data_IF_758582318373
#
_entry.id   IF_758582318373
#
_cell.length_a   1.000
_cell.length_b   1.000
_cell.length_c   1.000
_cell.angle_alpha   90.00
_cell.angle_beta   90.00
_cell.angle_gamma   90.00
#
_symmetry.space_group_name_H-M   'P 1'
#
loop_
_entity.id
_entity.type
_entity.pdbx_description
1 polymer ?
#
# COMPACT_ATOMS: atom_id res chain seq x y z
N UNK A 1 -13.67 -27.48 -4.88
CA UNK A 1 -14.70 -27.01 -4.07
C UNK A 1 -15.47 -25.48 -4.20
N UNK A 2 -16.37 -24.81 -3.67
CA UNK A 2 -16.95 -23.64 -3.73
C UNK A 2 -16.39 -22.56 -3.54
N UNK A 3 -15.82 -21.54 -4.29
CA UNK A 3 -15.39 -20.27 -3.86
C UNK A 3 -15.89 -19.77 -2.54
N UNK A 4 -17.16 -19.78 -2.59
CA UNK A 4 -17.85 -18.98 -1.31
C UNK A 4 -17.46 -19.99 -0.22
N UNK A 5 -17.49 -21.52 -0.25
CA UNK A 5 -16.60 -22.42 0.95
C UNK A 5 -15.16 -21.41 1.42
N UNK A 6 -14.59 -21.42 0.45
CA UNK A 6 -13.28 -20.72 1.33
C UNK A 6 -13.52 -19.53 1.17
N UNK A 7 -14.08 -19.02 0.95
CA UNK A 7 -14.34 -17.55 1.94
C UNK A 7 -14.93 -17.61 3.16
N UNK A 8 -15.97 -18.37 2.81
CA UNK A 8 -16.75 -18.78 4.22
C UNK A 8 -15.57 -19.10 5.35
N UNK A 9 -14.78 -20.18 4.89
CA UNK A 9 -13.64 -20.81 6.19
C UNK A 9 -12.56 -19.41 6.10
N UNK A 10 -12.21 -18.65 5.25
CA UNK A 10 -11.26 -17.62 5.40
C UNK A 10 -11.90 -16.46 6.53
N UNK A 11 -13.02 -16.73 6.70
CA UNK A 11 -13.98 -15.40 7.66
C UNK A 11 -13.76 -14.32 6.90
N UNK A 12 -13.83 -14.40 5.40
CA UNK A 12 -13.55 -12.93 4.54
C UNK A 12 -15.18 -12.62 3.66
N UNK A 13 -15.85 -12.88 4.43
CA UNK A 13 -17.71 -12.66 3.99
C UNK A 13 -18.01 -12.18 5.26
N UNK A 14 -18.56 -11.08 5.14
CA UNK A 14 -19.02 -9.88 5.98
C UNK A 14 -20.57 -10.33 5.62
N UNK A 15 -21.03 -9.44 4.70
CA UNK A 15 -22.27 -9.90 4.08
C UNK A 15 -22.59 -9.77 2.13
N UNK A 16 -23.51 -10.96 2.23
CA UNK A 16 -24.06 -11.10 0.53
C UNK A 16 -25.57 -11.11 0.55
N UNK A 17 -25.56 -10.49 -0.80
CA UNK A 17 -27.45 -11.00 -1.25
C UNK A 17 -27.48 -12.34 -2.03
N UNK A 18 -28.47 -13.05 -1.46
CA UNK A 18 -28.88 -14.54 -2.06
C UNK A 18 -27.79 -15.13 -2.10
N UNK A 19 -27.25 -15.29 -0.92
CA UNK A 19 -26.16 -16.50 -1.08
C UNK A 19 -26.82 -18.50 -1.98
N UNK A 20 -27.69 -18.32 -1.45
CA UNK A 20 -28.28 -19.68 -2.67
C UNK A 20 -28.15 -19.38 -3.68
N UNK A 21 -28.34 -18.06 -4.30
CA UNK A 21 -28.36 -18.12 -5.79
C UNK A 21 -26.91 -17.78 -5.90
N UNK A 22 -26.06 -16.87 -5.29
CA UNK A 22 -24.63 -16.83 -5.79
C UNK A 22 -24.17 -18.13 -5.72
N UNK A 23 -23.82 -18.77 -4.67
CA UNK A 23 -23.23 -20.63 -4.73
C UNK A 23 -23.94 -21.25 -6.62
N UNK A 24 -25.29 -21.18 -6.72
CA UNK A 24 -25.78 -22.28 -7.49
C UNK A 24 -25.11 -21.73 -8.88
N UNK A 25 -25.13 -20.26 -9.26
CA UNK A 25 -24.41 -19.55 -9.99
C UNK A 25 -22.57 -19.49 -10.42
N UNK A 26 -22.12 -19.84 -9.54
CA UNK A 26 -20.73 -19.92 -9.44
C UNK A 26 -20.31 -21.54 -9.59
N UNK A 27 -21.35 -22.57 -9.61
CA UNK A 27 -21.22 -23.83 -9.61
C UNK A 27 -21.19 -23.60 -11.06
N UNK A 28 -22.50 -22.96 -11.48
CA UNK A 28 -22.94 -23.24 -12.80
C UNK A 28 -21.92 -22.17 -14.25
N UNK A 29 -21.39 -21.48 -14.15
CA UNK A 29 -20.64 -20.79 -14.89
C UNK A 29 -19.06 -20.14 -14.09
N UNK A 30 -18.45 -19.61 -14.52
CA UNK A 30 -17.32 -18.65 -15.04
C UNK A 30 -17.93 -17.17 -14.52
N UNK A 31 -18.09 -16.94 -13.09
CA UNK A 31 -19.07 -15.86 -13.20
C UNK A 31 -17.68 -14.52 -13.11
N UNK A 32 -18.55 -13.05 -13.96
CA UNK A 32 -17.69 -12.22 -13.69
C UNK A 32 -18.40 -11.30 -12.30
N UNK A 33 -17.02 -10.57 -11.67
CA UNK A 33 -17.32 -9.89 -10.83
C UNK A 33 -16.40 -8.57 -11.19
N UNK A 34 -16.69 -7.44 -9.94
CA UNK A 34 -15.80 -6.70 -10.02
C UNK A 34 -15.51 -6.11 -8.39
N UNK A 35 -14.67 -5.21 -8.48
CA UNK A 35 -14.29 -4.13 -6.78
C UNK A 35 -14.29 -2.96 -8.17
N UNK A 36 -14.12 -2.04 -7.34
CA UNK A 36 -13.96 -0.18 -7.88
C UNK A 36 -12.66 0.27 -6.81
N UNK A 37 -12.06 1.34 -6.91
CA UNK A 37 -11.06 1.84 -6.54
C UNK A 37 -10.77 3.45 -6.91
N UNK A 38 -11.11 4.14 -5.87
CA UNK A 38 -11.35 5.54 -6.23
C UNK A 38 -9.37 6.12 -6.64
N UNK A 39 -9.37 6.49 -7.10
CA UNK A 39 -7.56 6.90 -7.60
C UNK A 39 -7.30 8.07 -6.30
N UNK A 40 -7.90 8.05 -5.26
CA UNK A 40 -7.40 9.45 -3.81
C UNK A 40 -6.08 9.76 -3.77
N UNK A 41 -5.44 8.61 -4.28
CA UNK A 41 -3.67 9.24 -4.09
C UNK A 41 -2.88 8.77 -5.01
N UNK A 42 -1.88 8.71 -5.08
CA UNK A 42 -0.63 8.30 -6.37
C UNK A 42 0.24 6.84 -5.29
N UNK A 43 -0.79 6.23 -4.37
CA UNK A 43 -0.21 4.55 -4.41
C UNK A 43 -1.61 4.42 -3.67
N UNK A 44 -2.00 2.62 -3.72
CA UNK A 44 -2.55 1.84 -2.54
C UNK A 44 -2.00 1.86 -1.51
N UNK A 45 -1.95 1.32 -0.19
CA UNK A 45 -1.97 1.06 0.91
C UNK A 45 -2.72 -0.34 1.17
N UNK A 46 -2.20 -1.01 2.02
CA UNK A 46 -2.66 -2.32 2.71
C UNK A 46 -3.67 -2.34 2.66
N UNK A 47 -4.81 -1.37 3.25
CA UNK A 47 -6.07 -1.66 3.70
C UNK A 47 -6.88 -1.88 2.26
N UNK A 48 -6.61 -1.38 1.15
CA UNK A 48 -6.60 -1.70 -0.04
C UNK A 48 -6.54 -3.30 -0.75
N UNK A 49 -5.80 -3.85 -0.12
CA UNK A 49 -4.91 -4.89 -0.48
C UNK A 49 -6.37 -6.25 0.13
N UNK A 50 -7.11 -6.17 0.36
CA UNK A 50 -8.13 -7.09 0.83
C UNK A 50 -9.10 -7.20 0.09
N UNK A 51 -10.00 -6.34 -0.82
CA UNK A 51 -10.52 -6.72 -2.05
C UNK A 51 -10.03 -7.44 -2.85
N UNK A 52 -8.61 -6.85 -3.22
CA UNK A 52 -7.70 -7.18 -4.23
C UNK A 52 -7.47 -9.10 -4.16
N UNK A 53 -7.25 -9.37 -3.10
CA UNK A 53 -7.04 -10.87 -2.68
C UNK A 53 -8.40 -11.34 -2.56
N UNK A 54 -9.19 -10.87 -2.65
CA UNK A 54 -10.59 -11.44 -2.92
C UNK A 54 -10.61 -11.68 -4.06
N UNK A 55 -10.43 -10.61 -5.13
CA UNK A 55 -10.40 -10.59 -6.53
C UNK A 55 -9.63 -12.12 -7.44
N UNK A 56 -8.36 -11.98 -6.85
CA UNK A 56 -7.09 -12.67 -6.89
C UNK A 56 -7.58 -14.11 -6.45
N UNK A 57 -8.54 -15.05 -5.43
CA UNK A 57 -9.07 -16.02 -5.46
C UNK A 57 -10.47 -16.04 -5.97
N UNK A 58 -11.31 -15.45 -6.65
CA UNK A 58 -12.15 -16.09 -8.18
C UNK A 58 -10.74 -15.82 -9.12
N UNK A 59 -10.27 -15.14 -9.39
CA UNK A 59 -9.39 -15.40 -10.75
C UNK A 59 -8.80 -16.95 -10.47
N UNK A 60 -7.93 -17.52 -9.34
CA UNK A 60 -7.67 -18.63 -8.98
C UNK A 60 -8.51 -20.17 -8.72
N UNK A 61 -10.11 -19.50 -8.64
CA UNK A 61 -11.18 -20.55 -9.00
C UNK A 61 -11.63 -20.31 -10.23
N UNK A 62 -10.93 -19.66 -11.43
CA UNK A 62 -10.97 -19.81 -12.51
C UNK A 62 -12.68 -19.08 -13.00
N UNK A 63 -12.90 -17.74 -11.74
CA UNK A 63 -13.78 -16.30 -12.28
C UNK A 63 -12.78 -15.54 -13.10
N UNK A 64 -13.72 -14.60 -13.33
CA UNK A 64 -13.23 -13.03 -14.56
C UNK A 64 -13.63 -11.69 -13.19
N UNK A 65 -12.21 -11.62 -12.63
CA UNK A 65 -12.38 -10.53 -11.92
C UNK A 65 -12.00 -8.70 -12.88
N UNK A 66 -13.22 -8.32 -12.26
CA UNK A 66 -12.93 -6.87 -13.27
C UNK A 66 -12.35 -5.94 -12.22
N UNK A 67 -11.16 -4.92 -12.29
CA UNK A 67 -11.19 -3.86 -11.53
C UNK A 67 -11.53 -2.38 -12.25
N UNK A 68 -12.34 -1.62 -11.26
CA UNK A 68 -12.39 -0.35 -12.08
C UNK A 68 -11.59 0.53 -11.28
N UNK A 69 -10.92 1.44 -12.18
CA UNK A 69 -10.60 2.45 -11.53
C UNK A 69 -11.31 3.83 -11.47
N UNK A 70 -11.84 3.94 -10.41
CA UNK A 70 -12.76 5.18 -10.56
C UNK A 70 -12.40 6.67 -10.92
N UNK A 71 -11.81 6.88 -12.14
CA UNK A 71 -11.35 8.05 -12.93
C UNK A 71 -12.74 9.22 -12.77
N UNK A 72 -13.74 8.85 -12.93
CA UNK A 72 -15.36 9.80 -12.71
C UNK A 72 -15.35 9.88 -11.35
N UNK A 73 -15.75 8.54 -10.57
CA UNK A 73 -16.38 8.48 -9.20
C UNK A 73 -14.87 9.42 -8.05
N UNK A 74 -13.76 9.48 -8.57
CA UNK A 74 -12.91 10.17 -8.26
C UNK A 74 -13.27 11.61 -8.01
N UNK A 75 -13.53 11.92 -8.80
CA UNK A 75 -13.94 13.57 -8.96
C UNK A 75 -14.84 14.09 -8.15
N UNK A 76 -15.99 12.74 -7.94
CA UNK A 76 -17.14 13.19 -6.57
C UNK A 76 -16.75 13.10 -5.39
N UNK A 77 -15.64 11.55 -4.79
CA UNK A 77 -15.45 11.41 -3.75
C UNK A 77 -16.65 11.12 -3.15
N UNK A 78 -15.97 9.51 -2.62
CA UNK A 78 -17.00 8.53 -1.73
C UNK A 78 -17.13 9.12 -0.42
N UNK A 79 -18.49 9.40 0.11
CA UNK A 79 -18.46 9.63 1.75
C UNK A 79 -18.56 8.72 2.32
N UNK A 80 -18.65 7.10 1.97
CA UNK A 80 -18.36 6.00 2.84
C UNK A 80 -17.11 5.74 3.89
N UNK A 81 -17.65 5.60 5.56
CA UNK A 81 -16.78 5.18 6.27
C UNK A 81 -15.89 6.95 6.89
N UNK A 82 -16.20 8.01 6.54
CA UNK A 82 -16.12 9.04 6.54
C UNK A 82 -16.52 10.36 7.69
N UNK A 83 -16.20 10.99 8.15
CA UNK A 83 -17.02 12.13 9.12
C UNK A 83 -16.71 13.61 8.35
N UNK A 84 -16.24 13.76 7.46
CA UNK A 84 -15.85 14.99 6.76
C UNK A 84 -16.29 14.66 5.12
N UNK A 85 -16.25 16.07 4.62
CA UNK A 85 -16.28 16.04 3.25
C UNK A 85 -14.69 16.00 2.64
N UNK A 86 -14.70 15.48 1.52
CA UNK A 86 -13.50 15.23 0.65
C UNK A 86 -12.37 16.76 0.33
N UNK A 87 -12.15 16.75 0.45
CA UNK A 87 -10.63 18.03 -0.31
C UNK A 87 -10.95 17.64 -2.03
N UNK A 88 -11.37 18.27 -2.86
CA UNK A 88 -11.95 17.77 -4.38
C UNK A 88 -10.70 17.92 -5.00
N UNK A 89 -9.79 16.91 -6.01
CA UNK A 89 -8.73 16.83 -7.01
C UNK A 89 -8.39 17.69 -7.78
N UNK A 90 -7.82 18.06 -8.36
CA UNK A 90 -7.69 18.27 -10.26
C UNK A 90 -8.16 17.31 -10.52
N UNK A 91 -8.59 17.36 -11.72
CA UNK A 91 -8.52 15.86 -12.48
C UNK A 91 -7.49 15.44 -13.17
N UNK A 92 -6.71 16.07 -13.76
CA UNK A 92 -5.05 16.02 -14.24
C UNK A 92 -5.02 14.91 -12.91
N UNK A 93 -4.56 15.66 -11.59
CA UNK A 93 -4.19 14.89 -10.71
C UNK A 93 -4.95 13.53 -10.13
N UNK A 94 -5.90 13.25 -10.47
CA UNK A 94 -7.26 11.97 -10.71
C UNK A 94 -6.48 11.39 -11.61
N UNK A 95 -6.36 11.43 -12.80
CA UNK A 95 -5.51 11.16 -14.24
C UNK A 95 -4.21 10.80 -13.70
N UNK A 96 -3.68 11.22 -13.27
CA UNK A 96 -2.71 10.90 -12.82
C UNK A 96 -2.23 9.61 -11.80
N UNK A 97 -2.98 9.65 -10.95
CA UNK A 97 -2.95 9.01 -9.76
C UNK A 97 -3.92 7.34 -10.27
N UNK A 98 -4.92 7.57 -11.52
CA UNK A 98 -5.48 6.56 -11.92
C UNK A 98 -4.42 5.71 -12.68
N UNK A 99 -3.32 6.12 -13.53
CA UNK A 99 -2.60 5.63 -14.13
C UNK A 99 -1.20 5.39 -13.27
N UNK A 100 -1.11 5.42 -11.95
CA UNK A 100 -0.40 4.85 -11.27
C UNK A 100 -1.15 3.66 -10.38
N UNK A 101 -2.09 3.43 -10.26
CA UNK A 101 -2.95 2.77 -9.43
C UNK A 101 -2.86 1.73 -10.60
N UNK A 102 -3.43 1.54 -11.92
CA UNK A 102 -3.60 0.94 -12.72
C UNK A 102 -1.70 0.26 -13.08
N UNK A 103 -0.75 0.42 -13.08
CA UNK A 103 0.39 0.13 -13.30
C UNK A 103 0.86 -0.65 -11.65
N UNK A 104 0.45 -0.26 -10.57
CA UNK A 104 0.27 -1.11 -8.97
C UNK A 104 -0.59 -2.44 -9.61
N UNK A 105 -1.72 -2.17 -10.01
CA UNK A 105 -2.58 -3.32 -10.22
C UNK A 105 -1.84 -4.78 -11.13
N UNK A 106 -1.27 -4.25 -12.18
CA UNK A 106 -0.27 -4.90 -13.26
C UNK A 106 0.51 -5.74 -12.55
N UNK A 107 1.15 -4.66 -11.78
CA UNK A 107 2.88 -5.49 -10.89
C UNK A 107 2.30 -6.47 -10.29
N UNK A 108 0.60 -6.30 -9.13
CA UNK A 108 0.21 -7.22 -8.23
C UNK A 108 -0.55 -8.39 -9.16
N UNK A 109 -0.92 -8.70 -10.12
CA UNK A 109 -1.32 -9.89 -10.83
C UNK A 109 -0.68 -9.96 -12.02
N UNK A 110 -0.53 -9.60 -12.67
CA UNK A 110 0.81 -9.82 -13.94
C UNK A 110 -0.02 -9.22 -15.25
N UNK A 111 0.96 -9.62 -15.97
CA UNK A 111 -0.01 -8.51 -17.58
C UNK A 111 -0.62 -9.97 -18.27
N UNK A 112 -0.09 -11.01 -18.11
CA UNK A 112 -1.07 -12.68 -18.31
C UNK A 112 -2.00 -12.81 -17.09
N UNK A 113 -2.95 -11.92 -16.93
CA UNK A 113 -3.93 -12.49 -15.69
C UNK A 113 -5.15 -12.39 -16.16
N UNK A 114 -6.44 -13.57 -16.50
CA UNK A 114 -7.83 -13.41 -16.44
C UNK A 114 -7.67 -12.74 -15.51
N UNK A 115 -7.87 -10.94 -15.25
CA UNK A 115 -8.58 -9.60 -14.67
C UNK A 115 -8.15 -8.63 -15.53
N UNK A 116 -9.39 -8.17 -15.58
CA UNK A 116 -9.42 -6.90 -16.45
C UNK A 116 -9.89 -5.59 -15.82
N UNK A 117 -8.67 -4.51 -16.07
CA UNK A 117 -9.10 -3.11 -15.92
C UNK A 117 -9.47 -2.36 -16.55
N UNK A 118 -10.68 -1.29 -15.94
CA UNK A 118 -11.50 -0.53 -16.57
C UNK A 118 -11.15 1.06 -16.04
N UNK A 119 -11.62 1.91 -16.38
CA UNK A 119 -11.83 3.20 -16.27
C UNK A 119 -13.06 3.38 -16.01
N UNK A 120 -13.99 4.03 -15.07
CA UNK A 120 -14.91 4.24 -15.19
C UNK A 120 -15.27 5.87 -15.80
N UNK A 121 -14.08 6.24 -15.87
CA UNK A 121 -14.10 7.66 -16.25
C UNK A 121 -14.86 7.55 -17.97
N UNK A 122 -14.82 6.43 -18.57
CA UNK A 122 -14.93 6.31 -20.29
C UNK A 122 -16.18 6.32 -20.12
N UNK A 123 -17.24 5.79 -19.23
CA UNK A 123 -18.77 5.96 -19.44
C UNK A 123 -19.41 7.17 -18.58
N UNK A 124 -19.03 7.16 -17.58
CA UNK A 124 -19.51 8.87 -16.90
C UNK A 124 -19.90 10.05 -17.29
N UNK A 125 -18.06 9.90 -18.25
CA UNK A 125 -17.53 11.72 -18.18
C UNK A 125 -18.82 12.06 -19.85
N UNK A 126 -19.79 11.33 -20.46
CA UNK A 126 -20.13 11.08 -21.61
C UNK A 126 -21.83 11.03 -20.87
N UNK A 127 -21.95 11.21 -19.73
CA UNK A 127 -23.70 10.97 -19.65
C UNK A 127 -23.98 12.29 -19.08
N UNK A 128 -24.50 13.50 -19.87
CA UNK A 128 -25.10 14.79 -19.70
C UNK A 128 -25.93 15.13 -18.55
N UNK A 129 -25.92 15.60 -17.74
CA UNK A 129 -26.89 16.41 -17.06
C UNK A 129 -28.19 15.65 -16.81
N UNK A 130 -28.67 15.92 -17.91
CA UNK A 130 -30.43 15.75 -18.09
C UNK A 130 -30.56 14.03 -18.08
N UNK A 131 -29.82 13.64 -18.94
CA UNK A 131 -29.56 12.17 -19.30
C UNK A 131 -29.39 11.39 -17.75
N UNK A 132 -28.19 11.88 -16.66
CA UNK A 132 -27.69 11.90 -15.71
C UNK A 132 -29.07 11.60 -14.56
N UNK A 133 -29.80 12.69 -14.71
CA UNK A 133 -31.29 12.92 -13.79
C UNK A 133 -32.01 12.44 -14.15
N UNK A 134 -32.50 11.96 -15.85
CA UNK A 134 -33.80 11.75 -16.10
C UNK A 134 -33.68 9.88 -16.57
N UNK A 135 -32.43 9.69 -16.31
CA UNK A 135 -32.18 7.80 -16.78
C UNK A 135 -31.87 7.44 -15.75
N UNK A 136 -31.11 7.46 -14.66
CA UNK A 136 -31.12 7.15 -13.35
C UNK A 136 -31.00 7.97 -12.27
N UNK A 137 -31.05 9.32 -11.93
CA UNK A 137 -31.73 10.05 -11.11
C UNK A 137 -33.33 9.46 -10.29
N UNK A 138 -33.74 9.33 -11.44
CA UNK A 138 -35.44 9.33 -10.96
C UNK A 138 -35.54 7.63 -10.21
N UNK A 139 -34.84 7.50 -10.25
CA UNK A 139 -34.98 5.00 -9.90
C UNK A 139 -34.27 5.54 -8.19
N UNK A 140 -33.87 7.00 -7.77
CA UNK A 140 -33.64 6.79 -6.87
C UNK A 140 -34.77 8.06 -5.66
N UNK A 141 -35.16 7.29 -4.61
CA UNK A 141 -35.71 8.07 -3.43
C UNK A 141 -34.94 8.42 -2.45
N UNK A 142 -34.95 10.06 -2.56
CA UNK A 142 -34.34 10.57 -1.60
C UNK A 142 -34.19 10.08 -0.44
N UNK A 143 -35.35 10.00 0.03
CA UNK A 143 -35.69 9.24 1.78
C UNK A 143 -34.76 7.97 1.80
N UNK A 144 -34.82 7.54 1.03
CA UNK A 144 -34.05 6.12 0.55
C UNK A 144 -32.47 6.34 1.11
N UNK A 145 -32.10 7.22 0.17
CA UNK A 145 -30.92 7.71 -0.04
C UNK A 145 -30.47 8.45 1.52
N UNK A 146 -31.35 9.14 1.74
CA UNK A 146 -30.77 9.18 3.24
C UNK A 146 -30.71 8.90 4.68
N UNK A 147 -32.10 7.44 4.13
CA UNK A 147 -32.20 6.09 5.75
C UNK A 147 -30.40 5.34 5.70
N UNK A 148 -29.80 5.78 4.23
CA UNK A 148 -28.61 4.65 4.46
C UNK A 148 -27.62 5.35 5.67
N UNK A 149 -26.78 3.98 6.27
CA UNK A 149 -26.11 4.28 7.50
C UNK A 149 -24.46 5.48 6.86
N UNK A 150 -24.47 5.41 5.62
CA UNK A 150 -23.30 6.20 5.53
C UNK A 150 -23.48 7.81 5.16
N UNK A 151 -24.66 7.36 4.89
CA UNK A 151 -25.55 8.94 4.75
C UNK A 151 -26.05 9.69 5.98
N UNK A 152 -26.72 8.66 6.66
CA UNK A 152 -27.07 9.59 7.87
C UNK A 152 -26.78 10.06 8.79
N UNK A 153 -25.37 9.18 9.10
CA UNK A 153 -24.57 9.45 10.27
C UNK A 153 -23.66 10.74 9.64
N UNK A 154 -23.51 11.26 8.85
CA UNK A 154 -23.37 12.48 8.06
C UNK A 154 -24.00 13.75 8.29
N UNK A 155 -25.58 13.86 8.14
CA UNK A 155 -26.32 14.59 7.93
C UNK A 155 -26.24 15.50 8.75
N UNK A 156 -25.85 15.41 10.25
CA UNK A 156 -25.79 16.10 10.91
C UNK A 156 -24.70 17.17 10.77
N UNK A 157 -23.80 16.71 10.59
CA UNK A 157 -22.41 17.43 9.56
C UNK A 157 -22.44 18.17 8.25
N UNK A 158 -23.22 17.13 7.66
CA UNK A 158 -23.41 18.28 6.32
C UNK A 158 -23.39 17.16 5.64
N UNK A 159 -23.31 17.20 4.05
CA UNK A 159 -23.29 16.37 2.78
C UNK A 159 -23.89 17.02 1.74
N UNK A 160 -22.92 17.37 1.18
CA UNK A 160 -23.03 17.98 -0.14
C UNK A 160 -23.82 17.17 -1.61
N UNK A 161 -24.70 18.17 -2.62
CA UNK A 161 -25.10 17.04 -3.17
C UNK A 161 -24.01 16.33 -4.00
N UNK A 162 -22.63 16.91 -4.05
CA UNK A 162 -21.61 16.23 -4.96
C UNK A 162 -21.39 14.73 -4.04
N UNK A 163 -21.06 14.78 -2.95
CA UNK A 163 -20.89 13.35 -2.27
C UNK A 163 -22.41 11.99 -2.00
N UNK A 164 -23.87 12.65 -1.99
CA UNK A 164 -24.87 12.49 -2.11
C UNK A 164 -25.22 11.55 -3.81
N UNK A 165 -24.47 12.57 -4.62
CA UNK A 165 -24.75 11.88 -5.95
C UNK A 165 -23.93 10.07 -6.37
N UNK A 166 -22.77 10.26 -5.41
CA UNK A 166 -22.01 9.28 -5.51
C UNK A 166 -22.66 7.72 -5.43
N UNK A 167 -23.46 7.62 -4.81
CA UNK A 167 -23.74 6.21 -5.04
C UNK A 167 -24.74 5.96 -5.84
N UNK A 168 -25.07 6.36 -6.48
CA UNK A 168 -26.03 6.99 -8.43
C UNK A 168 -24.75 6.49 -9.00
N UNK A 169 -23.60 7.08 -8.95
CA UNK A 169 -22.52 6.99 -10.20
C UNK A 169 -21.91 5.30 -9.72
N UNK A 170 -21.95 5.18 -8.98
CA UNK A 170 -21.56 3.84 -8.21
C UNK A 170 -22.19 2.81 -9.04
N UNK A 171 -23.81 2.58 -9.13
CA UNK A 171 -24.92 1.93 -9.29
C UNK A 171 -24.66 1.85 -10.74
N UNK A 172 -24.23 2.74 -11.78
CA UNK A 172 -24.06 3.14 -13.35
C UNK A 172 -23.13 2.18 -13.29
N UNK A 173 -22.20 2.38 -12.84
CA UNK A 173 -20.82 1.26 -12.96
C UNK A 173 -21.51 -0.17 -12.73
N UNK A 174 -22.20 -0.58 -12.38
CA UNK A 174 -22.60 -2.00 -12.03
C UNK A 174 -23.43 -2.10 -13.37
N UNK A 175 -24.55 -1.36 -13.63
CA UNK A 175 -25.26 -1.15 -14.47
C UNK A 175 -24.44 -1.76 -15.88
N UNK A 176 -23.61 -1.17 -15.80
CA UNK A 176 -22.81 -0.84 -17.45
C UNK A 176 -21.95 -1.53 -17.31
N UNK A 177 -21.35 -2.23 -15.79
CA UNK A 177 -20.06 -3.60 -16.39
C UNK A 177 -21.15 -4.74 -16.18
N UNK A 178 -22.47 -5.18 -15.79
CA UNK A 178 -23.51 -5.75 -15.83
C UNK A 178 -23.78 -6.55 -17.85
N UNK A 179 -24.04 -4.91 -18.23
CA UNK A 179 -24.73 -4.97 -20.13
C UNK A 179 -23.49 -5.29 -20.90
N UNK A 180 -22.18 -4.83 -20.70
CA UNK A 180 -21.36 -4.67 -21.58
C UNK A 180 -20.37 -5.95 -21.43
N UNK A 181 -20.37 -6.30 -20.09
CA UNK A 181 -19.22 -7.15 -19.60
C UNK A 181 -19.58 -8.83 -18.90
N UNK A 182 -20.94 -9.03 -18.86
CA UNK A 182 -21.58 -9.89 -18.43
C UNK A 182 -21.02 -10.19 -16.54
N UNK A 183 -21.44 -8.85 -16.23
CA UNK A 183 -20.86 -8.73 -14.37
C UNK A 183 -21.56 -9.13 -13.64
N UNK A 184 -22.02 -10.17 -12.96
CA UNK A 184 -23.11 -10.59 -12.12
C UNK A 184 -23.04 -10.42 -10.39
N UNK A 185 -21.32 -9.82 -9.62
CA UNK A 185 -20.71 -9.60 -8.61
C UNK A 185 -20.55 -8.41 -8.25
N UNK A 186 -20.57 -7.77 -7.43
CA UNK A 186 -19.75 -6.86 -6.86
C UNK A 186 -19.53 -6.78 -5.54
N UNK A 187 -18.29 -7.09 -5.15
CA UNK A 187 -16.94 -7.17 -4.16
C UNK A 187 -17.00 -6.00 -3.67
N UNK A 188 -16.79 -5.72 -2.00
CA UNK A 188 -16.21 -4.19 -1.78
C UNK A 188 -15.91 -4.33 -0.54
N UNK A 189 -15.14 -3.48 0.31
CA UNK A 189 -15.30 -3.50 1.95
C UNK A 189 -16.35 -3.36 2.42
N UNK A 190 -16.76 -3.74 3.86
CA UNK A 190 -18.19 -3.71 4.44
C UNK A 190 -18.66 -2.29 4.51
N UNK A 191 -17.77 -1.20 4.11
CA UNK A 191 -18.68 -0.13 4.07
C UNK A 191 -19.19 0.73 3.08
N UNK A 192 -19.16 -0.26 2.18
CA UNK A 192 -19.71 -0.15 0.86
C UNK A 192 -20.84 -1.18 0.89
N UNK A 193 -21.29 -1.89 1.44
CA UNK A 193 -22.82 -2.13 1.51
C UNK A 193 -24.29 -1.38 0.98
N UNK A 194 -24.24 -0.42 1.17
CA UNK A 194 -24.99 0.79 0.81
C UNK A 194 -24.66 1.34 -0.49
N UNK A 195 -23.72 1.35 -1.03
CA UNK A 195 -23.95 1.62 -2.42
C UNK A 195 -23.84 0.15 -3.70
N UNK A 196 -23.42 -0.77 -2.80
CA UNK A 196 -23.95 -2.21 -3.81
C UNK A 196 -25.42 -2.43 -4.14
N UNK A 197 -25.65 -2.62 -2.91
CA UNK A 197 -26.49 -2.95 -2.92
C UNK A 197 -27.98 -1.64 -3.67
N UNK A 198 -27.51 -0.76 -3.86
CA UNK A 198 -28.48 0.88 -4.55
C UNK A 198 -27.71 0.15 -5.93
N UNK A 199 -26.87 -0.58 -6.35
CA UNK A 199 -26.49 -1.00 -7.76
C UNK A 199 -27.27 -2.22 -8.19
N UNK A 200 -27.44 -2.89 -7.41
CA UNK A 200 -28.31 -4.23 -7.60
C UNK A 200 -30.04 -3.82 -7.46
N UNK A 201 -30.59 -2.70 -6.96
CA UNK A 201 -31.91 -2.56 -6.83
C UNK A 201 -32.11 -1.90 -8.02
N UNK A 202 -30.85 -0.60 -8.75
CA UNK A 202 -31.12 -0.16 -9.78
C UNK A 202 -31.29 -0.86 -11.02
N UNK A 203 -30.60 -1.93 -11.04
CA UNK A 203 -30.31 -3.10 -12.02
C UNK A 203 -31.83 -3.66 -12.36
N UNK A 204 -32.33 -4.05 -11.32
CA UNK A 204 -33.64 -4.24 -10.76
C UNK A 204 -34.64 -3.73 -11.22
N UNK A 205 -34.81 -2.51 -11.02
CA UNK A 205 -35.70 -1.36 -11.60
C UNK A 205 -35.34 -1.28 -13.53
N UNK A 206 -34.64 -1.43 -13.86
CA UNK A 206 -33.74 -1.07 -15.31
C UNK A 206 -34.37 -2.62 -16.10
N UNK A 207 -33.86 -3.46 -15.69
CA UNK A 207 -33.53 -4.93 -16.52
C UNK A 207 -34.11 -6.12 -15.80
N UNK A 208 -35.29 -5.58 -14.84
CA UNK A 208 -36.55 -6.89 -14.33
C UNK A 208 -35.94 -7.41 -13.06
N UNK A 209 -36.61 -7.60 -12.10
CA UNK A 209 -36.25 -8.28 -10.57
C UNK A 209 -35.92 -9.81 -10.90
N UNK A 210 -35.48 -10.60 -11.95
CA UNK A 210 -35.04 -11.46 -11.90
C UNK A 210 -33.54 -11.69 -12.51
N UNK A 211 -33.15 -10.68 -13.22
CA UNK A 211 -31.64 -10.35 -13.07
C UNK A 211 -31.01 -10.97 -12.16
N UNK A 212 -29.87 -11.63 -12.74
CA UNK A 212 -28.74 -12.14 -11.40
C UNK A 212 -27.74 -11.37 -11.34
N UNK A 213 -27.72 -10.59 -10.11
CA UNK A 213 -26.74 -9.02 -9.54
C UNK A 213 -27.20 -9.18 -8.48
N UNK A 214 -25.96 -9.82 -7.37
CA UNK A 214 -24.85 -9.69 -6.62
C UNK A 214 -24.53 -8.72 -5.90
N UNK A 215 -24.39 -9.01 -4.43
CA UNK A 215 -23.60 -8.38 -3.72
C UNK A 215 -23.04 -8.89 -2.58
N UNK A 216 -21.26 -8.99 -2.25
CA UNK A 216 -20.08 -9.20 -1.11
C UNK A 216 -19.64 -8.25 -0.57
N UNK A 217 -19.64 -8.12 0.32
CA UNK A 217 -18.62 -7.23 1.26
C UNK A 217 -17.49 -8.36 2.23
N UNK A 218 -16.37 -7.56 2.50
CA UNK A 218 -15.18 -8.14 3.30
C UNK A 218 -15.07 -7.44 4.43
N UNK A 219 -15.27 -8.34 5.81
CA UNK A 219 -15.27 -7.60 7.20
C UNK A 219 -14.27 -6.31 7.40
N UNK A 220 -14.86 -5.24 7.98
CA UNK A 220 -14.05 -4.30 8.24
C UNK A 220 -12.46 -4.79 9.19
N UNK A 221 -11.59 -4.41 8.72
CA UNK A 221 -10.00 -5.18 9.65
C UNK A 221 -9.63 -4.38 10.32
N UNK A 222 -10.30 -4.67 11.63
CA UNK A 222 -9.77 -4.36 13.18
C UNK A 222 -8.16 -5.39 13.39
N UNK A 223 -7.25 -4.80 14.37
CA UNK A 223 -7.06 -5.26 15.45
C UNK A 223 -7.52 -6.02 16.17
N UNK A 224 -6.93 -6.56 17.40
CA UNK A 224 -7.84 -7.06 18.36
C UNK A 224 -7.72 -6.71 19.42
N UNK A 225 -7.29 -5.23 19.39
CA UNK A 225 -7.29 -3.83 20.01
C UNK A 225 -8.13 -3.05 19.71
N UNK A 226 -8.97 -3.31 18.72
CA UNK A 226 -10.07 -2.65 18.00
C UNK A 226 -9.56 -1.22 17.54
N UNK A 227 -8.16 -1.23 17.30
CA UNK A 227 -7.75 -0.14 16.24
C UNK A 227 -7.89 -0.54 14.56
N UNK A 228 -7.86 0.71 14.22
CA UNK A 228 -7.92 0.23 12.32
C UNK A 228 -6.57 -0.71 11.81
N UNK A 229 -6.98 -1.38 11.25
CA UNK A 229 -5.41 -2.14 10.20
C UNK A 229 -4.93 -1.24 9.07
N UNK A 230 -4.03 -1.35 9.42
CA UNK A 230 -3.03 -0.62 8.45
C UNK A 230 -2.57 0.59 8.38
N UNK A 231 -2.83 1.42 9.90
CA UNK A 231 -2.20 2.33 10.52
C UNK A 231 -1.54 2.07 11.27
N UNK A 232 -0.12 3.05 10.62
CA UNK A 232 1.29 2.83 11.85
C UNK A 232 1.33 4.10 12.52
N UNK A 233 2.43 3.94 13.75
CA UNK A 233 2.76 5.53 14.14
C UNK A 233 3.22 6.52 13.04
N UNK A 234 3.85 6.17 12.46
CA UNK A 234 4.23 6.12 10.92
C UNK A 234 3.41 6.73 10.12
N UNK A 235 2.24 6.79 9.86
CA UNK A 235 1.32 6.45 9.10
C UNK A 235 0.91 5.48 8.46
N UNK A 236 0.22 5.40 6.84
CA UNK A 236 -0.28 4.04 5.93
C UNK A 236 1.14 3.18 5.67
N UNK A 237 1.01 1.79 5.55
CA UNK A 237 1.93 0.73 4.97
C UNK A 237 1.84 0.93 2.91
N UNK A 238 2.59 1.58 2.17
CA UNK A 238 1.73 1.96 0.81
C UNK A 238 2.67 0.84 0.20
N UNK A 239 1.72 0.59 -0.76
CA UNK A 239 2.69 -1.04 -1.51
C UNK A 239 3.04 -0.14 -2.56
N UNK A 240 3.62 1.40 -3.03
CA UNK A 240 4.37 1.92 -3.49
C UNK A 240 5.88 1.25 -2.65
N UNK A 241 6.97 1.26 -3.33
CA UNK A 241 8.36 0.41 -2.80
C UNK A 241 9.18 1.86 -2.56
N UNK A 242 8.59 3.38 -2.85
CA UNK A 242 9.48 4.12 -2.40
C UNK A 242 9.06 5.07 -1.11
N UNK A 243 7.68 4.90 -1.02
CA UNK A 243 6.84 5.32 -0.19
C UNK A 243 7.03 4.72 1.29
N UNK A 244 7.20 2.81 1.12
CA UNK A 244 7.22 2.08 1.98
C UNK A 244 8.51 1.28 1.61
N UNK A 245 9.80 1.05 2.08
CA UNK A 245 10.26 0.34 1.15
C UNK A 245 10.34 -1.18 1.84
N UNK A 246 10.20 -2.11 0.56
CA UNK A 246 10.19 -3.62 0.77
C UNK A 246 10.61 -4.54 2.20
N UNK A 247 11.62 -4.01 2.61
CA UNK A 247 11.78 -4.19 4.36
C UNK A 247 11.31 -3.49 5.08
N UNK A 248 10.17 -2.08 5.10
CA UNK A 248 9.74 -1.96 6.52
C UNK A 248 8.37 -2.37 5.86
N UNK A 249 8.10 -2.74 4.62
CA UNK A 249 6.66 -3.77 3.97
C UNK A 249 6.54 -4.99 5.23
N UNK A 250 7.92 -5.62 4.77
CA UNK A 250 8.04 -6.71 5.61
C UNK A 250 8.19 -6.90 6.74
N UNK A 251 8.86 -5.81 7.41
CA UNK A 251 8.71 -5.60 8.56
C UNK A 251 7.32 -5.25 9.07
N UNK A 252 6.63 -4.78 8.98
CA UNK A 252 5.21 -4.34 9.27
C UNK A 252 4.77 -5.98 9.20
N UNK A 253 4.59 -6.79 8.35
CA UNK A 253 4.23 -8.20 8.27
C UNK A 253 4.87 -9.01 9.49
N UNK A 254 6.37 -8.76 9.67
CA UNK A 254 6.72 -9.90 10.37
C UNK A 254 6.55 -9.58 12.31
N UNK A 255 6.33 -8.17 12.75
CA UNK A 255 5.58 -7.54 13.86
C UNK A 255 4.46 -7.78 13.71
N UNK A 256 3.39 -8.27 13.57
CA UNK A 256 2.23 -8.76 13.66
C UNK A 256 2.28 -9.57 15.25
N UNK A 257 0.73 -9.23 16.09
CA UNK A 257 0.78 -9.74 16.98
C UNK A 257 0.16 -11.23 17.21
N UNK A 258 0.36 -12.25 17.80
CA UNK A 258 0.17 -13.82 17.85
C UNK A 258 -1.64 -13.77 17.53
N UNK A 259 -1.97 -13.03 18.54
CA UNK A 259 -4.06 -12.87 18.37
C UNK A 259 -4.29 -12.71 16.69
N UNK A 260 -3.67 -12.20 15.70
CA UNK A 260 -4.21 -11.25 14.57
C UNK A 260 -3.51 -12.24 13.80
N UNK A 261 -2.15 -13.04 13.35
CA UNK A 261 -1.33 -13.38 12.48
C UNK A 261 -2.00 -14.36 11.89
N UNK A 262 -2.96 -15.68 12.74
CA UNK A 262 -3.68 -16.52 11.96
C UNK A 262 -4.95 -15.83 10.53
N UNK A 263 -5.36 -15.06 11.18
CA UNK A 263 -6.36 -14.32 10.62
C UNK A 263 -6.04 -13.63 9.56
N UNK A 264 -4.76 -12.94 9.62
CA UNK A 264 -4.24 -12.23 8.85
C UNK A 264 -3.76 -13.19 7.55
N UNK A 265 -2.89 -14.65 7.50
CA UNK A 265 -2.75 -15.51 6.85
C UNK A 265 -4.01 -15.87 6.37
N UNK A 266 -4.92 -16.37 6.50
CA UNK A 266 -6.36 -16.37 5.97
C UNK A 266 -6.34 -15.40 4.85
N UNK A 267 -6.60 -13.86 5.41
CA UNK A 267 -7.26 -13.03 4.43
C UNK A 267 -6.03 -12.49 3.37
N UNK A 268 -4.78 -12.76 3.72
CA UNK A 268 -3.40 -11.43 2.75
C UNK A 268 -2.46 -12.64 2.20
N UNK A 269 -2.82 -13.81 1.98
CA UNK A 269 -2.24 -15.30 1.78
C UNK A 269 -2.72 -16.49 0.82
N UNK A 270 -1.98 -16.98 -0.33
CA UNK A 270 -3.08 -17.66 -0.77
C UNK A 270 -2.67 -19.49 -0.09
N UNK A 271 -2.27 -19.48 1.32
CA UNK A 271 -1.86 -21.03 1.57
C UNK A 271 -2.77 -21.53 2.06
N UNK A 272 -2.70 -22.82 1.85
CA UNK A 272 -4.03 -24.06 2.04
C UNK A 272 -4.55 -23.89 3.60
N UNK A 273 -5.62 -24.45 3.53
CA UNK A 273 -5.71 -25.36 5.04
C UNK A 273 -4.84 -26.05 6.19
N UNK A 274 -4.19 -26.56 5.36
CA UNK A 274 -3.29 -27.32 6.26
C UNK A 274 -2.24 -26.44 6.65
N UNK A 275 -1.61 -26.06 5.74
CA UNK A 275 -0.45 -24.99 5.78
C UNK A 275 -1.23 -23.76 7.17
N UNK A 276 -1.99 -23.05 6.95
CA UNK A 276 -2.32 -22.09 7.94
C UNK A 276 -3.26 -23.10 9.38
N UNK A 277 -3.32 -24.46 8.99
CA UNK A 277 -3.54 -24.68 10.39
C UNK A 277 -1.83 -25.25 11.48
N UNK A 278 -1.46 -25.74 10.47
CA UNK A 278 0.25 -26.29 10.96
C UNK A 278 0.94 -24.84 11.76
N UNK A 279 0.75 -23.41 10.87
CA UNK A 279 1.32 -22.49 11.33
C UNK A 279 0.60 -22.09 12.82
N UNK A 280 -1.15 -22.45 13.23
CA UNK A 280 -1.49 -21.90 13.97
C UNK A 280 -1.51 -22.59 15.36
N UNK A 281 -1.15 -23.83 14.78
CA UNK A 281 -0.24 -24.55 16.20
C UNK A 281 0.55 -24.25 16.53
N UNK A 282 1.92 -23.88 15.51
CA UNK A 282 3.09 -23.17 15.95
C UNK A 282 3.02 -22.45 16.99
N UNK A 283 1.94 -21.13 16.54
CA UNK A 283 1.49 -19.94 17.65
C UNK A 283 1.43 -20.33 18.96
N UNK A 284 0.50 -21.32 19.09
CA UNK A 284 0.28 -22.03 20.12
C UNK A 284 1.66 -22.26 21.27
N UNK A 285 2.23 -23.66 20.19
CA UNK A 285 3.26 -24.58 21.00
C UNK A 285 4.46 -23.89 20.99
N UNK A 286 5.18 -22.62 19.73
CA UNK A 286 6.48 -22.20 19.86
C UNK A 286 5.92 -20.62 19.84
N UNK A 287 5.25 -19.92 19.86
CA UNK A 287 5.13 -18.42 19.52
C UNK A 287 6.68 -17.72 19.25
N UNK A 288 7.67 -18.36 20.25
CA UNK A 288 8.71 -17.69 20.05
C UNK A 288 9.16 -17.68 18.95
N UNK A 289 10.13 -18.56 18.18
CA UNK A 289 9.96 -18.70 16.68
C UNK A 289 9.69 -17.69 15.94
N UNK A 290 7.90 -17.59 16.03
CA UNK A 290 7.50 -16.32 14.95
C UNK A 290 6.90 -16.92 13.49
N UNK A 291 6.76 -18.30 13.56
CA UNK A 291 6.97 -18.84 12.37
C UNK A 291 6.06 -18.67 11.31
N UNK A 292 4.20 -17.98 11.98
CA UNK A 292 3.44 -17.83 11.47
C UNK A 292 3.66 -16.29 10.84
N UNK A 293 4.38 -15.07 11.81
CA UNK A 293 4.34 -13.91 10.94
C UNK A 293 5.49 -13.66 10.02
N UNK A 294 6.53 -15.05 10.07
CA UNK A 294 7.57 -14.95 9.14
C UNK A 294 7.44 -15.93 7.95
N UNK A 295 6.31 -16.52 7.65
CA UNK A 295 5.36 -16.68 6.37
C UNK A 295 4.52 -15.62 5.98
N UNK A 296 4.27 -15.02 6.99
CA UNK A 296 2.93 -13.51 6.31
C UNK A 296 3.94 -13.08 5.97
N UNK A 297 4.81 -12.62 6.29
CA UNK A 297 5.78 -11.52 5.77
C UNK A 297 6.58 -11.97 4.20
N UNK A 298 6.90 -13.48 4.26
CA UNK A 298 7.45 -13.67 3.21
C UNK A 298 6.25 -13.89 2.09
N UNK A 299 5.04 -14.22 2.11
CA UNK A 299 4.26 -14.64 1.46
C UNK A 299 3.29 -13.19 0.39
N UNK A 300 3.39 -11.95 1.61
CA UNK A 300 2.85 -11.11 1.79
C UNK A 300 3.86 -10.01 0.26
N UNK A 301 5.13 -10.10 1.33
CA UNK A 301 5.92 -9.31 0.97
C UNK A 301 6.67 -9.93 -1.05
N UNK A 302 6.21 -11.08 -1.05
CA UNK A 302 6.59 -11.51 -2.60
C UNK A 302 5.60 -11.22 -3.43
N UNK A 303 4.33 -11.43 -2.59
CA UNK A 303 3.11 -11.06 -3.63
C UNK A 303 2.53 -9.88 -3.96
N UNK A 304 3.42 -8.35 -3.31
CA UNK A 304 3.45 -7.23 -3.98
C UNK A 304 4.48 -6.54 -4.32
N UNK A 305 6.01 -7.12 -3.85
CA UNK A 305 7.24 -6.84 -4.42
C UNK A 305 7.90 -7.52 -4.89
N UNK A 306 7.31 -8.58 -5.21
CA UNK A 306 8.41 -9.95 -5.52
C UNK A 306 9.48 -10.61 -5.29
N UNK A 307 9.91 -11.65 -5.22
CA UNK A 307 10.90 -12.54 -4.58
C UNK A 307 12.12 -12.12 -4.49
N UNK A 308 12.64 -10.93 -5.53
CA UNK A 308 13.75 -10.21 -5.26
C UNK A 308 14.16 -9.00 -4.17
N UNK A 309 12.80 -8.79 -3.96
CA UNK A 309 12.44 -7.64 -3.11
C UNK A 309 12.21 -8.09 -1.72
N UNK A 310 11.74 -9.38 -1.27
CA UNK A 310 11.61 -10.51 -0.69
C UNK A 310 12.65 -10.66 0.06
N UNK A 311 13.62 -11.11 -0.55
CA UNK A 311 14.98 -12.12 -0.39
C UNK A 311 16.23 -10.68 0.42
N UNK A 312 15.98 -9.49 -0.56
CA UNK A 312 16.52 -7.91 0.16
C UNK A 312 15.96 -7.83 1.40
N UNK A 313 14.85 -7.81 2.25
CA UNK A 313 14.00 -7.56 3.32
C UNK A 313 14.38 -8.70 4.03
N UNK A 314 14.43 -9.91 3.63
CA UNK A 314 15.03 -11.10 4.74
C UNK A 314 16.36 -10.97 4.95
N UNK A 315 17.50 -10.71 3.85
CA UNK A 315 19.09 -10.55 3.96
C UNK A 315 19.10 -9.27 4.89
N UNK A 316 18.22 -8.10 4.92
CA UNK A 316 18.23 -6.71 5.95
C UNK A 316 18.45 -6.96 7.33
N UNK A 317 16.82 -7.91 7.46
CA UNK A 317 16.14 -8.47 8.82
C UNK A 317 17.21 -8.97 9.66
N UNK A 318 17.94 -10.21 9.08
CA UNK A 318 19.14 -11.09 9.57
C UNK A 318 20.24 -10.09 9.56
N UNK A 319 20.53 -9.67 8.83
CA UNK A 319 22.31 -8.25 8.75
C UNK A 319 21.74 -7.70 10.22
N UNK A 320 19.97 -6.89 10.45
CA UNK A 320 20.36 -6.28 11.57
C UNK A 320 20.41 -6.64 13.06
N UNK A 321 19.84 -8.00 12.77
CA UNK A 321 18.97 -8.95 14.04
C UNK A 321 20.95 -9.50 14.83
N UNK A 322 21.72 -10.05 13.76
CA UNK A 322 23.01 -10.72 13.91
C UNK A 322 23.96 -9.78 14.18
N UNK A 323 24.15 -7.87 13.57
CA UNK A 323 24.69 -6.70 13.10
C UNK A 323 25.41 -6.84 12.23
N UNK A 324 25.30 -8.07 11.40
CA UNK A 324 26.27 -8.57 10.37
C UNK A 324 25.99 -7.76 8.96
N UNK A 325 26.18 -6.29 8.67
CA UNK A 325 26.07 -5.50 7.90
C UNK A 325 26.61 -5.00 6.72
N UNK A 326 27.74 -5.62 6.98
CA UNK A 326 29.19 -5.40 6.79
C UNK A 326 29.02 -6.16 4.83
N UNK A 327 27.97 -7.15 4.65
CA UNK A 327 27.47 -7.70 3.36
C UNK A 327 26.26 -6.87 2.25
N UNK A 328 25.81 -6.42 3.07
CA UNK A 328 24.96 -5.39 2.54
C UNK A 328 24.78 -4.77 1.09
N UNK A 329 24.49 -5.00 0.31
CA UNK A 329 24.62 -3.93 -1.09
C UNK A 329 24.00 -2.95 -0.96
N UNK A 330 24.47 -1.84 -1.69
CA UNK A 330 23.65 -0.64 -1.68
C UNK A 330 22.50 -0.40 -1.57
N UNK A 331 21.57 -0.98 -2.14
CA UNK A 331 20.17 -0.94 -2.00
C UNK A 331 19.71 -1.45 -1.07
N UNK A 332 20.39 -2.82 -0.68
CA UNK A 332 19.81 -3.03 0.48
C UNK A 332 20.31 -1.78 2.39
N UNK A 333 21.42 -1.45 1.89
CA UNK A 333 21.63 -0.20 2.90
C UNK A 333 21.40 0.88 2.79
N UNK A 334 20.03 1.51 1.67
CA UNK A 334 19.61 2.68 1.28
C UNK A 334 17.66 2.16 2.05
N UNK A 335 17.06 1.00 1.79
CA UNK A 335 16.62 0.26 2.38
C UNK A 335 16.38 0.55 3.43
N UNK A 336 17.27 -0.16 4.06
CA UNK A 336 17.78 -0.18 5.61
C UNK A 336 17.72 1.13 6.63
N UNK A 337 18.80 1.92 6.22
CA UNK A 337 19.55 2.77 6.87
C UNK A 337 18.67 4.00 6.10
N UNK A 338 18.16 4.25 5.11
CA UNK A 338 17.82 5.69 4.64
C UNK A 338 16.86 6.68 5.13
N UNK A 339 16.34 5.97 5.65
CA UNK A 339 14.84 6.95 6.76
C UNK A 339 15.94 7.04 7.97
N UNK A 340 16.48 6.15 8.84
CA UNK A 340 17.57 6.63 9.98
C UNK A 340 18.09 8.21 10.11
N UNK A 341 18.57 7.98 11.11
CA UNK A 341 19.16 9.76 11.27
C UNK A 341 19.96 10.17 10.38
N UNK A 342 20.81 10.73 9.48
CA UNK A 342 21.08 10.86 8.28
C UNK A 342 21.79 12.03 9.01
N UNK A 343 23.41 12.12 8.63
CA UNK A 343 24.25 13.28 8.71
C UNK A 343 25.12 13.42 7.39
N UNK A 344 25.64 14.63 7.14
CA UNK A 344 26.55 14.46 6.40
C UNK A 344 27.97 14.39 6.50
N UNK A 345 28.50 13.69 5.39
CA UNK A 345 30.30 14.24 5.92
C UNK A 345 31.43 14.72 4.93
N UNK A 346 32.50 15.18 5.22
CA UNK A 346 33.50 15.03 4.21
C UNK A 346 34.14 13.59 3.95
N UNK A 347 34.92 13.70 2.69
CA UNK A 347 35.54 12.59 2.06
C UNK A 347 36.95 12.39 2.96
N UNK A 348 37.54 13.10 3.70
CA UNK A 348 38.68 13.14 4.28
C UNK A 348 38.61 12.33 5.36
N UNK A 349 39.88 11.54 5.34
CA UNK A 349 40.06 10.66 6.29
C UNK A 349 40.41 10.92 7.73
N UNK A 350 39.65 10.75 8.52
CA UNK A 350 39.99 11.08 9.89
C UNK A 350 39.52 10.28 10.79
N UNK A 351 40.73 10.28 11.93
CA UNK A 351 40.37 9.22 13.42
C UNK A 351 38.61 9.22 13.85
N UNK A 352 38.24 7.71 14.29
CA UNK A 352 37.07 7.56 14.31
C UNK A 352 36.21 8.60 15.48
N UNK A 353 37.01 9.09 16.67
CA UNK A 353 36.77 9.87 17.35
C UNK A 353 36.68 11.68 16.79
N UNK A 354 37.36 11.94 16.35
CA UNK A 354 36.88 13.33 15.47
C UNK A 354 35.95 13.19 14.27
N UNK A 355 35.76 12.30 13.78
CA UNK A 355 34.61 11.73 12.89
C UNK A 355 33.56 11.87 13.39
N UNK A 356 33.43 10.98 14.52
CA UNK A 356 32.04 10.93 15.20
C UNK A 356 31.76 12.02 15.65
N UNK A 357 32.26 13.34 15.80
CA UNK A 357 32.19 14.62 16.65
C UNK A 357 31.57 15.46 15.42
N UNK A 358 32.79 15.61 14.43
CA UNK A 358 32.48 16.57 13.75
C UNK A 358 31.40 15.82 12.16
N UNK A 359 30.56 14.66 12.97
CA UNK A 359 29.47 13.96 12.16
C UNK A 359 28.41 14.52 12.75
N UNK A 360 28.80 15.21 14.33
CA UNK A 360 27.61 15.27 15.21
C UNK A 360 27.08 13.82 15.33
N UNK A 361 27.39 13.55 15.63
CA UNK A 361 27.15 11.85 16.41
C UNK A 361 27.39 11.84 18.00
N UNK A 362 28.40 12.48 18.31
CA UNK A 362 28.57 12.89 19.30
C UNK A 362 28.72 14.23 19.82
N UNK A 363 28.39 14.53 20.58
CA UNK A 363 28.50 16.29 21.40
C UNK A 363 29.76 16.24 21.87
N UNK A 364 30.80 15.20 22.73
CA UNK A 364 31.74 15.12 23.11
C UNK A 364 32.77 14.14 22.73
N UNK A 365 33.88 14.60 22.04
CA UNK A 365 35.22 13.74 22.53
C UNK A 365 35.99 12.89 23.33
N UNK A 366 35.05 13.01 24.72
CA UNK A 366 35.52 12.46 25.88
C UNK A 366 34.53 11.24 25.86
N UNK A 367 33.16 11.21 25.35
CA UNK A 367 32.26 10.73 25.58
C UNK A 367 32.70 9.31 24.25
N UNK A 368 33.05 10.05 23.22
CA UNK A 368 33.34 9.27 22.26
C UNK A 368 34.45 8.14 22.33
N UNK A 369 35.33 9.04 23.01
CA UNK A 369 36.66 8.03 23.40
C UNK A 369 36.36 7.20 24.46
N UNK A 370 35.62 7.01 25.06
CA UNK A 370 34.78 6.31 26.48
C UNK A 370 34.27 5.11 25.60
N UNK A 371 33.08 5.62 24.72
CA UNK A 371 32.18 4.55 24.01
C UNK A 371 32.90 3.86 22.87
N UNK A 372 33.97 4.01 22.42
CA UNK A 372 34.39 3.11 21.60
C UNK A 372 35.46 2.95 22.47
N UNK A 373 36.34 2.96 22.92
CA UNK A 373 37.06 1.49 24.15
C UNK A 373 36.47 0.95 24.73
N UNK A 374 34.95 1.16 25.46
CA UNK A 374 34.09 -0.02 25.75
C UNK A 374 33.48 -0.56 24.35
N UNK A 375 33.55 -0.49 23.23
CA UNK A 375 33.69 -1.30 22.35
C UNK A 375 31.71 -0.64 22.32
N UNK A 376 31.29 -0.20 22.36
CA UNK A 376 29.89 0.13 22.31
C UNK A 376 29.71 1.08 21.09
N UNK A 377 30.76 1.19 20.25
CA UNK A 377 30.75 1.51 18.60
C UNK A 377 30.89 0.64 17.64
N UNK A 378 30.42 0.64 16.53
CA UNK A 378 30.39 0.28 15.42
C UNK A 378 30.34 0.35 14.23
N UNK A 379 31.44 0.19 13.29
CA UNK A 379 31.57 1.23 11.86
C UNK A 379 31.27 0.49 10.70
N UNK A 380 30.31 0.33 9.61
CA UNK A 380 29.84 -1.05 8.79
C UNK A 380 29.47 -2.52 9.43
N UNK A 381 28.99 -2.45 10.69
CA UNK A 381 28.81 -3.53 11.44
C UNK A 381 30.33 -4.37 12.21
N UNK A 382 31.46 -3.56 12.01
CA UNK A 382 32.41 -3.84 12.54
C UNK A 382 32.46 -3.35 14.42
N UNK A 383 32.74 -3.94 15.11
CA UNK A 383 33.25 -3.38 16.31
C UNK A 383 34.60 -2.76 16.50
N UNK A 384 34.73 -0.94 17.05
CA UNK A 384 35.87 -0.23 16.56
C UNK A 384 36.29 -0.13 18.48
N UNK A 385 37.47 -0.54 18.45
CA UNK A 385 37.86 -0.25 20.12
C UNK A 385 39.27 1.23 20.05
N UNK A 386 39.52 0.84 18.76
CA UNK A 386 41.28 1.50 18.48
C UNK A 386 41.04 3.18 18.43
N UNK A 387 41.19 3.75 18.73
CA UNK A 387 40.81 5.07 19.16
C UNK A 387 41.66 6.13 17.85
N UNK A 388 42.42 5.40 17.29
CA UNK A 388 43.16 6.32 15.92
C UNK A 388 42.78 5.41 14.32
N UNK A 389 41.40 4.20 14.62
CA UNK A 389 41.05 3.88 13.38
C UNK A 389 40.36 4.60 12.40
N UNK A 390 40.71 4.61 11.68
CA UNK A 390 40.31 5.33 10.42
C UNK A 390 38.79 4.62 9.79
N UNK A 391 37.97 6.16 9.50
CA UNK A 391 36.62 5.86 9.27
C UNK A 391 36.77 5.60 7.45
N UNK A 392 36.20 4.59 7.13
CA UNK A 392 36.01 4.49 5.60
C UNK A 392 34.88 3.82 5.31
N UNK A 393 34.45 4.29 3.71
CA UNK A 393 33.01 4.38 3.14
C UNK A 393 32.54 2.41 3.40
N UNK A 394 31.22 2.00 3.37
CA UNK A 394 31.31 1.03 3.40
C UNK A 394 31.34 0.45 2.19
N UNK A 395 32.13 -0.84 1.96
CA UNK A 395 32.90 -1.41 0.61
C UNK A 395 31.56 -1.97 -0.49
N UNK A 396 30.47 -1.49 -0.04
CA UNK A 396 29.36 -2.01 -0.88
C UNK A 396 28.57 -1.08 -1.37
N UNK A 397 28.90 0.36 -1.17
CA UNK A 397 28.45 1.52 -0.77
C UNK A 397 29.05 2.99 -2.45
N UNK A 398 29.96 2.40 -2.73
CA UNK A 398 30.69 2.82 -3.89
C UNK A 398 31.12 4.13 -3.19
N UNK A 399 31.48 4.28 -1.80
CA UNK A 399 32.35 5.27 -1.39
C UNK A 399 31.26 6.36 -0.36
N UNK A 400 29.99 6.32 -0.48
CA UNK A 400 28.49 6.87 -0.78
C UNK A 400 27.89 6.81 1.14
N UNK A 401 28.32 5.84 1.38
CA UNK A 401 27.96 5.60 2.81
C UNK A 401 28.81 4.69 4.16
N UNK A 402 28.66 5.73 5.14
CA UNK A 402 29.09 4.83 6.47
C UNK A 402 27.99 4.90 7.49
N UNK A 403 27.97 3.43 7.97
CA UNK A 403 27.12 3.23 8.94
C UNK A 403 27.73 3.39 10.58
N UNK A 404 27.23 3.72 10.99
CA UNK A 404 27.42 3.80 12.26
C UNK A 404 26.14 3.47 13.59
N UNK A 405 27.02 2.43 14.09
CA UNK A 405 25.93 1.51 15.32
C UNK A 405 26.52 1.97 17.00
N UNK A 406 25.51 2.85 17.91
CA UNK A 406 26.08 3.06 19.04
C UNK A 406 24.85 2.57 19.82
N UNK A 407 25.71 1.15 21.06
CA UNK A 407 24.98 0.19 21.39
C UNK A 407 24.49 -0.94 20.65
N UNK A 408 23.24 -1.40 21.03
CA UNK A 408 22.61 -2.44 20.29
C UNK A 408 21.64 -1.85 19.51
N UNK A 409 21.09 -0.70 19.65
CA UNK A 409 19.98 -0.79 18.45
C UNK A 409 20.23 1.24 17.65
N UNK A 410 21.04 1.87 17.79
CA UNK A 410 20.92 3.12 17.78
C UNK A 410 21.66 3.23 16.38
N UNK A 411 21.40 3.06 15.18
CA UNK A 411 21.74 3.25 13.91
C UNK A 411 21.76 4.81 13.02
N UNK A 412 22.84 5.43 12.48
CA UNK A 412 23.15 6.97 11.90
C UNK A 412 23.77 6.03 10.74
N UNK A 413 22.80 6.57 9.89
CA UNK A 413 23.61 6.98 8.39
C UNK A 413 24.38 8.03 8.11
N UNK A 414 25.78 8.20 7.79
CA UNK A 414 26.55 9.11 7.23
C UNK A 414 26.73 8.68 6.10
N UNK A 415 26.41 10.23 5.31
CA UNK A 415 26.63 10.09 3.64
C UNK A 415 28.03 10.83 3.09
N UNK A 416 28.68 9.86 2.52
CA UNK A 416 29.87 11.36 1.78
C UNK A 416 29.42 11.96 0.91
N UNK A 417 29.87 13.59 1.24
CA UNK A 417 29.77 14.11 -0.15
C UNK A 417 31.27 13.47 -1.21
N UNK A 418 30.88 13.59 -2.11
CA UNK A 418 31.59 13.29 -3.26
C UNK A 418 32.78 14.74 -3.06
N UNK A 419 34.26 14.55 -3.34
CA UNK A 419 35.30 15.29 -3.15
C UNK A 419 34.58 16.12 -4.50
N UNK A 420 33.88 16.47 -4.81
CA UNK A 420 33.85 17.79 -5.90
C UNK A 420 34.77 19.10 -5.83
N UNK A 421 35.47 19.06 -6.55
CA UNK A 421 36.33 19.85 -7.18
C UNK A 421 35.64 21.36 -5.86
N UNK A 422 36.58 22.45 -6.05
CA UNK A 422 36.03 23.19 -4.96
C UNK A 422 34.88 24.27 -5.30
N UNK A 423 34.07 24.52 -4.24
CA UNK A 423 32.92 25.70 -4.81
C UNK A 423 33.53 27.04 -5.13
N UNK A 424 34.65 27.00 -5.66
CA UNK A 424 34.35 28.15 -6.32
C UNK A 424 34.80 28.39 -7.71
N UNK A 425 34.37 27.21 -8.89
CA UNK A 425 34.72 26.99 -10.07
C UNK A 425 32.72 27.07 -10.48
N UNK A 426 32.00 26.90 -10.09
CA UNK A 426 30.57 26.49 -10.01
C UNK A 426 29.70 28.34 -10.04
N UNK A 427 30.69 29.06 -9.73
CA UNK A 427 30.15 30.49 -9.61
C UNK A 427 30.85 30.97 -11.72
N UNK A 428 32.15 30.59 -11.55
CA UNK A 428 32.42 31.17 -13.10
C UNK A 428 31.88 30.85 -14.38
N UNK A 429 31.06 29.50 -14.28
CA UNK A 429 30.61 28.95 -14.98
C UNK A 429 28.69 29.66 -15.40
N UNK A 430 28.55 29.76 -13.97
CA UNK A 430 26.90 30.42 -14.06
C UNK A 430 26.81 32.09 -14.52
N UNK A 431 28.11 32.36 -14.48
CA UNK A 431 28.15 34.04 -14.41
C UNK A 431 28.68 34.08 -16.27
N UNK A 432 29.62 33.26 -16.47
CA UNK A 432 30.42 33.03 -18.13
C UNK A 432 28.60 32.40 -19.08
N UNK A 433 28.02 31.57 -18.62
CA UNK A 433 26.47 31.64 -19.00
C UNK A 433 25.19 32.59 -18.76
N UNK A 434 25.51 33.50 -17.90
CA UNK A 434 24.55 34.80 -17.55
C UNK A 434 24.83 35.79 -18.92
N UNK A 435 26.38 36.08 -18.61
CA UNK A 435 27.03 36.62 -19.30
C UNK A 435 26.81 36.65 -21.32
N UNK A 436 26.93 35.32 -21.80
CA UNK A 436 26.95 35.00 -23.07
C UNK A 436 25.26 35.17 -23.12
N UNK A 437 24.48 35.00 -22.52
CA UNK A 437 22.92 34.89 -22.63
C UNK A 437 22.20 36.55 -22.49
N UNK A 438 23.29 37.53 -21.97
CA UNK A 438 22.74 38.75 -22.01
C UNK A 438 23.24 39.39 -23.40
N UNK A 439 24.77 38.98 -24.03
CA UNK A 439 25.37 39.41 -25.31
C UNK A 439 24.68 39.40 -26.04
N UNK A 440 23.76 37.80 -26.53
CA UNK A 440 22.85 37.68 -27.47
C UNK A 440 21.16 38.09 -27.32
N UNK A 441 21.17 38.71 -26.34
CA UNK A 441 19.38 39.77 -26.38
C UNK A 441 20.03 41.18 -26.67
N UNK A 442 20.72 41.20 -26.89
CA UNK A 442 21.89 42.98 -27.62
C UNK A 442 21.67 42.81 -28.83
N UNK A 443 22.27 41.61 -29.63
CA UNK A 443 21.91 41.64 -31.49
C UNK A 443 20.45 41.11 -31.62
#
# INVERSE_FOLDING_TARGET
MNIIDELSWRDAINQITDEAGLRRLTEKKSVSLYCGVDPTGDSMHIGHLIPFMMLKRFQLAGHHPYIIIGGGTGVIGDPSGRKTERQLQTVEQIHANAEKLKKQFIRLFGEDTNITIVNNYDWLSRIDLLDFLRDYGKLFSVNVMLAKDVVSSRLEGGISFTEFSYQILQSIDYHHLLKNYDVQLQVGGADQWGNITSGIDMIHKIEGAEQEAYGLTIPLMLKADGTKFGKTAGGAIWLDPEKTSPFEFYQFWLNQEDADVVRYLKYFTFLNQDEIAALAEAVREEPEKRLAQRRLAEEVTAFVHGDTALKEAENITEALYHGDIADLSKRELEQAFGKMPTVTVGAEAKNIIDWLVDATIYRSKRQAREDVQNGAVSVNGIKVTELNAVVTPHKNSDGRYVIIRRGKKKYTLAKVEKCGLPRRRRLDVREREKKYMRERAEK
#
